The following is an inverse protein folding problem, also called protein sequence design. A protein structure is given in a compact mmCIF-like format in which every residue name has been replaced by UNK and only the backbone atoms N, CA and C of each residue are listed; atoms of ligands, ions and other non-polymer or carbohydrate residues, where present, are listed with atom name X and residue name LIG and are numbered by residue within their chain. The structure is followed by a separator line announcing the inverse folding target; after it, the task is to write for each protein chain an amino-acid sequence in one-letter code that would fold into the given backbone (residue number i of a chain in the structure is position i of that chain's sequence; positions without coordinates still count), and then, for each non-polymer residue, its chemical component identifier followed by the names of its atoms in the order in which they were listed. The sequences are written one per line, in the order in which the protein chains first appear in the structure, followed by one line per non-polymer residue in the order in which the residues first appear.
data_IF_828677895295
#
_entry.id   IF_828677895295
#
_cell.length_a   1.000
_cell.length_b   1.000
_cell.length_c   1.000
_cell.angle_alpha   90.00
_cell.angle_beta   90.00
_cell.angle_gamma   90.00
#
_symmetry.space_group_name_H-M   'P 1'
#
loop_
_entity.id
_entity.type
_entity.pdbx_description
1 polymer ?
#
# COMPACT_ATOMS: atom_id res chain seq x y z
N UNK A 1 -6.34 1.30 -2.92
CA UNK A 1 -5.84 3.06 -2.65
C UNK A 1 -6.22 3.43 -4.12
N UNK A 2 -6.17 4.76 -4.59
CA UNK A 2 -6.35 5.75 -5.94
C UNK A 2 -5.21 6.34 -5.62
N UNK A 3 -4.03 6.22 -6.75
CA UNK A 3 -3.36 7.43 -7.15
C UNK A 3 -3.59 8.45 -7.71
N UNK A 4 -5.18 7.82 -8.37
CA UNK A 4 -5.58 9.12 -9.21
C UNK A 4 -5.06 9.25 -10.65
N UNK A 5 -5.62 10.00 -11.66
CA UNK A 5 -5.05 10.22 -12.54
C UNK A 5 -3.91 11.54 -13.26
N UNK A 6 -3.12 10.99 -13.41
CA UNK A 6 -2.12 11.78 -13.75
C UNK A 6 -1.06 11.71 -14.79
N UNK A 7 -0.24 12.55 -15.29
CA UNK A 7 0.92 12.53 -16.54
C UNK A 7 1.84 12.10 -15.87
N UNK A 8 2.64 11.55 -16.90
CA UNK A 8 3.91 10.95 -16.91
C UNK A 8 5.40 11.74 -16.30
N UNK A 9 4.73 13.01 -15.80
CA UNK A 9 5.42 14.21 -15.18
C UNK A 9 5.07 15.02 -14.18
N UNK A 10 4.26 14.43 -13.29
CA UNK A 10 3.59 14.67 -12.53
C UNK A 10 4.31 14.39 -11.30
N UNK A 11 5.57 13.70 -11.12
CA UNK A 11 6.36 13.66 -10.31
C UNK A 11 5.88 12.25 -9.76
N UNK A 12 6.62 12.44 -7.69
CA UNK A 12 6.21 11.53 -7.12
C UNK A 12 4.78 11.83 -6.99
N UNK A 13 3.95 10.41 -6.84
CA UNK A 13 2.39 10.56 -6.47
C UNK A 13 2.57 9.20 -5.26
N UNK A 14 1.63 10.30 -4.24
CA UNK A 14 1.46 9.42 -3.17
C UNK A 14 0.01 9.78 -2.92
N UNK A 15 -0.48 8.17 -1.85
CA UNK A 15 -1.73 7.98 -1.82
C UNK A 15 -1.66 7.41 -0.72
N UNK A 16 -3.09 7.58 0.07
CA UNK A 16 -3.40 6.67 1.61
C UNK A 16 -4.70 6.47 1.45
N UNK A 17 -4.76 5.18 2.23
CA UNK A 17 -6.14 4.10 2.85
C UNK A 17 -6.16 3.79 3.80
N UNK A 18 -7.43 3.49 4.67
CA UNK A 18 -7.61 3.08 5.72
C UNK A 18 -7.89 1.59 5.80
N UNK A 19 -7.20 0.79 6.52
CA UNK A 19 -7.86 -0.33 6.83
C UNK A 19 -8.91 -0.22 8.09
N UNK A 20 -9.79 -1.01 8.33
CA UNK A 20 -10.09 -1.13 9.62
C UNK A 20 -10.50 -2.25 10.15
N UNK A 21 -10.04 -2.61 11.55
CA UNK A 21 -9.76 -3.69 12.43
C UNK A 21 -10.71 -3.67 13.68
N UNK A 22 -10.94 -4.94 14.24
CA UNK A 22 -11.36 -4.91 15.55
C UNK A 22 -11.35 -5.95 16.39
N UNK A 23 -9.91 -6.03 17.17
CA UNK A 23 -9.29 -7.11 18.12
C UNK A 23 -9.87 -7.09 19.29
N UNK A 24 -10.08 -8.21 19.91
CA UNK A 24 -10.43 -7.70 21.48
C UNK A 24 -9.36 -7.01 22.26
N UNK A 25 -9.65 -6.23 23.37
CA UNK A 25 -9.33 -5.90 24.43
C UNK A 25 -7.90 -6.03 24.91
N UNK A 26 -6.99 -5.48 24.51
CA UNK A 26 -5.57 -5.95 25.25
C UNK A 26 -5.07 -7.12 24.29
N UNK A 27 -5.58 -7.34 23.20
CA UNK A 27 -4.98 -8.79 22.20
C UNK A 27 -4.35 -8.02 21.14
N UNK A 28 -2.52 -8.38 21.28
CA UNK A 28 -1.51 -7.50 20.38
C UNK A 28 -1.98 -7.97 19.07
N UNK A 29 -1.67 -7.65 17.66
CA UNK A 29 -1.68 -8.20 16.54
C UNK A 29 -0.77 -7.14 15.72
N UNK A 30 -0.34 -7.96 14.21
CA UNK A 30 0.28 -7.53 13.59
C UNK A 30 -0.29 -7.38 12.16
N UNK A 31 -0.05 -6.62 11.82
CA UNK A 31 -0.38 -6.59 9.93
C UNK A 31 0.55 -6.53 8.79
N UNK A 32 0.25 -7.86 8.32
CA UNK A 32 1.64 -7.88 7.00
C UNK A 32 0.71 -8.00 5.78
N UNK A 33 1.44 -7.53 4.72
CA UNK A 33 1.52 -8.08 3.29
C UNK A 33 1.86 -9.39 3.03
N UNK A 34 1.28 -9.96 2.32
CA UNK A 34 2.41 -11.29 1.65
C UNK A 34 3.74 -11.52 1.25
N UNK A 35 4.41 -11.77 1.65
CA UNK A 35 5.64 -11.57 1.48
C UNK A 35 6.46 -11.84 0.57
N UNK A 36 5.78 -12.15 -0.65
CA UNK A 36 5.65 -12.87 -2.51
C UNK A 36 5.51 -11.94 -3.03
N UNK A 37 4.94 -10.91 -2.67
CA UNK A 37 3.79 -9.51 -3.13
C UNK A 37 4.95 -8.85 -4.23
N UNK A 38 4.84 -8.65 -5.00
CA UNK A 38 6.20 -7.98 -6.44
C UNK A 38 6.02 -6.30 -6.14
N UNK A 39 4.83 -5.73 -5.50
CA UNK A 39 4.13 -4.38 -5.82
C UNK A 39 4.56 -3.78 -6.81
N UNK A 40 3.87 -4.23 -7.98
CA UNK A 40 4.11 -3.61 -9.60
C UNK A 40 2.33 -3.42 -9.76
N UNK A 41 1.73 -2.40 -10.23
CA UNK A 41 0.47 -2.03 -10.80
C UNK A 41 0.73 -2.73 -11.90
N UNK A 42 -0.21 -3.36 -12.74
CA UNK A 42 -0.12 -3.82 -13.73
C UNK A 42 -0.92 -3.39 -15.19
N UNK A 43 -0.86 -2.63 -16.16
CA UNK A 43 -1.44 -1.98 -16.97
C UNK A 43 -2.81 -3.30 -17.46
N UNK A 44 -4.00 -2.13 -17.71
CA UNK A 44 -5.36 -3.18 -17.60
C UNK A 44 -4.64 -3.80 -19.45
N UNK A 45 -4.54 -2.85 -20.12
CA UNK A 45 -4.45 -3.41 -21.58
C UNK A 45 -3.22 -4.17 -22.31
N UNK A 46 -1.92 -3.82 -21.62
CA UNK A 46 -0.49 -4.13 -21.81
C UNK A 46 -0.16 -5.12 -20.59
N UNK A 47 1.02 -5.72 -20.92
CA UNK A 47 1.72 -6.46 -19.81
C UNK A 47 2.72 -5.73 -18.73
N UNK A 48 2.65 -4.17 -19.76
CA UNK A 48 3.51 -2.89 -18.72
C UNK A 48 3.24 -3.03 -17.15
N UNK A 49 4.23 -3.11 -16.18
CA UNK A 49 3.80 -2.93 -14.99
C UNK A 49 4.52 -1.39 -14.73
N UNK A 50 4.31 -0.83 -13.27
CA UNK A 50 4.58 0.43 -12.51
C UNK A 50 4.98 0.15 -11.20
N UNK A 51 6.09 0.09 -10.91
CA UNK A 51 6.64 0.03 -9.31
C UNK A 51 5.46 0.69 -8.28
N UNK A 52 5.26 0.70 -7.18
CA UNK A 52 4.93 0.95 -5.98
C UNK A 52 5.23 0.82 -4.53
N UNK A 53 4.96 0.99 -3.74
CA UNK A 53 6.02 0.83 -2.20
C UNK A 53 4.46 0.96 -1.11
N UNK A 54 4.56 0.29 -0.58
CA UNK A 54 3.02 0.60 1.05
C UNK A 54 4.14 0.86 1.90
N UNK A 55 3.67 1.71 2.95
CA UNK A 55 4.52 2.22 4.08
C UNK A 55 3.23 2.24 5.12
N UNK A 56 3.76 1.95 6.75
CA UNK A 56 2.80 1.92 7.70
C UNK A 56 2.91 3.79 8.49
N UNK A 57 3.19 4.72 7.87
CA UNK A 57 3.84 5.71 8.25
C UNK A 57 3.96 6.66 6.87
N UNK A 58 3.26 7.75 7.05
CA UNK A 58 3.35 8.91 5.96
C UNK A 58 4.83 9.23 5.33
N UNK A 59 5.56 9.15 6.53
CA UNK A 59 7.21 9.53 5.63
C UNK A 59 8.13 8.76 5.07
N UNK A 60 7.13 7.06 4.75
CA UNK A 60 7.57 6.41 3.68
C UNK A 60 8.91 5.53 4.75
N UNK A 61 9.09 5.41 5.71
CA UNK A 61 10.21 5.10 6.24
C UNK A 61 10.17 3.48 6.96
N UNK A 62 8.61 3.00 6.59
CA UNK A 62 9.01 1.90 7.38
C UNK A 62 7.81 0.96 5.96
N UNK A 63 8.52 0.52 5.21
CA UNK A 63 7.83 -0.35 4.18
C UNK A 63 7.41 -1.57 4.93
N UNK A 64 5.90 -1.40 4.11
CA UNK A 64 5.31 -2.88 4.28
C UNK A 64 5.42 -4.25 3.74
N UNK A 65 6.73 -4.22 2.90
CA UNK A 65 6.91 -5.34 2.18
C UNK A 65 7.47 -5.95 3.67
N UNK A 66 8.28 -5.66 4.56
CA UNK A 66 9.35 -5.76 5.18
C UNK A 66 8.92 -5.79 6.57
N UNK A 67 8.65 -4.25 6.95
CA UNK A 67 8.22 -4.03 8.19
C UNK A 67 6.95 -4.22 8.72
N UNK A 68 6.05 -5.14 9.61
CA UNK A 68 4.73 -5.40 10.26
C UNK A 68 4.57 -4.18 10.87
N UNK A 69 2.94 -3.68 11.03
CA UNK A 69 2.37 -3.01 11.52
C UNK A 69 2.07 -3.34 12.85
N UNK A 70 2.79 -2.82 13.77
CA UNK A 70 2.17 -3.77 15.06
C UNK A 70 0.88 -2.73 15.80
N UNK A 71 0.58 -3.27 16.18
CA UNK A 71 -1.08 -2.57 17.36
C UNK A 71 -1.22 -3.61 18.67
N UNK A 72 -2.53 -3.17 19.06
CA UNK A 72 -2.90 -3.95 20.50
C UNK A 72 -4.01 -3.50 20.48
N UNK A 73 -5.49 -4.43 20.32
CA UNK A 73 -6.72 -4.40 20.19
C UNK A 73 -7.12 -3.42 21.24
N UNK A 74 -8.35 -2.83 21.25
CA UNK A 74 -9.52 -1.69 21.98
C UNK A 74 -10.71 -2.18 22.05
N UNK A 75 -10.45 -3.41 21.09
CA UNK A 75 -12.17 -4.15 21.77
C UNK A 75 -13.06 -2.88 20.92
N UNK A 76 -12.50 -1.96 19.83
CA UNK A 76 -13.53 -1.17 19.22
C UNK A 76 -12.69 -1.26 17.67
N UNK A 77 -13.20 -0.51 16.79
CA UNK A 77 -12.73 -0.86 15.45
C UNK A 77 -11.47 0.62 15.15
N UNK A 78 -10.95 -0.22 15.04
CA UNK A 78 -9.44 0.78 15.00
C UNK A 78 -9.14 1.08 13.45
N UNK A 79 -8.85 2.13 13.27
CA UNK A 79 -8.47 2.90 11.84
C UNK A 79 -6.78 2.83 11.90
N UNK A 80 -6.41 1.98 10.58
CA UNK A 80 -4.90 1.56 10.26
C UNK A 80 -4.45 2.45 8.80
N UNK A 81 -3.94 3.72 8.98
CA UNK A 81 -3.49 4.51 7.77
C UNK A 81 -2.48 3.20 7.04
N UNK A 82 -2.40 3.62 5.95
CA UNK A 82 -1.87 2.44 4.89
C UNK A 82 -1.35 4.20 3.47
N UNK A 83 0.22 3.83 3.88
CA UNK A 83 0.28 5.49 2.70
C UNK A 83 0.98 4.46 1.40
N UNK A 84 0.50 4.55 0.27
CA UNK A 84 1.28 3.98 -1.08
C UNK A 84 2.22 5.42 -2.02
N UNK A 85 3.03 5.06 -2.26
CA UNK A 85 3.98 5.88 -3.03
C UNK A 85 4.14 5.24 -4.10
N UNK A 86 4.24 5.98 -5.49
CA UNK A 86 5.11 5.58 -6.82
C UNK A 86 5.97 6.49 -7.04
N UNK A 87 7.16 6.27 -7.47
CA UNK A 87 8.46 7.39 -7.29
C UNK A 87 8.25 7.80 -9.10
N UNK A 88 8.71 8.96 -9.22
CA UNK A 88 8.44 10.22 -10.15
C UNK A 88 8.95 9.16 -11.31
N UNK A 89 10.21 8.34 -11.55
CA UNK A 89 10.78 7.44 -12.19
C UNK A 89 10.06 6.23 -12.74
N UNK A 90 9.53 6.18 -12.03
CA UNK A 90 8.37 4.62 -12.41
C UNK A 90 7.10 5.39 -12.69
N UNK A 91 6.88 6.68 -12.28
CA UNK A 91 5.87 7.15 -13.19
C UNK A 91 5.98 7.56 -14.92
N UNK A 92 7.45 8.34 -14.78
CA UNK A 92 7.81 8.56 -16.58
C UNK A 92 8.03 7.15 -16.87
N UNK A 93 7.94 6.73 -16.64
CA UNK A 93 8.31 5.17 -17.84
C UNK A 93 6.53 4.72 -18.12
N UNK A 94 5.77 5.25 -17.43
CA UNK A 94 4.58 4.63 -17.10
C UNK A 94 3.82 4.56 -18.46
N UNK A 95 3.51 3.90 -19.92
CA UNK A 95 2.33 4.16 -20.97
C UNK A 95 1.31 5.01 -20.17
N UNK A 96 0.55 5.35 -21.66
CA UNK A 96 -0.89 6.03 -21.27
C UNK A 96 -1.49 4.89 -20.92
N UNK A 97 -2.49 4.62 -19.78
CA UNK A 97 -3.61 3.64 -19.62
C UNK A 97 -3.85 3.44 -18.05
N UNK A 98 -5.13 2.71 -17.80
CA UNK A 98 -5.09 2.12 -16.12
C UNK A 98 -4.15 0.86 -15.94
N UNK A 99 -3.43 1.33 -14.84
CA UNK A 99 -2.83 0.20 -13.76
C UNK A 99 -3.69 -0.39 -12.75
N UNK A 100 -3.35 -1.38 -12.14
CA UNK A 100 -4.32 -1.84 -11.29
C UNK A 100 -3.26 -2.96 -10.53
N UNK A 101 -3.28 -2.96 -9.32
CA UNK A 101 -2.62 -4.38 -8.04
C UNK A 101 -3.81 -4.72 -7.17
N UNK A 102 -3.37 -5.76 -7.02
CA UNK A 102 -4.66 -6.81 -5.67
C UNK A 102 -3.30 -6.75 -4.67
N UNK A 103 -3.87 -6.41 -3.57
CA UNK A 103 -2.37 -6.79 -2.24
C UNK A 103 -3.28 -7.41 -1.24
N UNK A 104 -2.99 -8.31 -0.69
CA UNK A 104 -3.76 -8.97 0.48
C UNK A 104 -2.89 -8.64 2.03
N UNK A 105 -3.94 -8.02 2.64
CA UNK A 105 -3.12 -7.67 3.72
C UNK A 105 -3.62 -8.78 5.45
N UNK A 106 -2.65 -9.44 5.81
CA UNK A 106 -2.74 -10.75 6.68
C UNK A 106 -3.02 -9.91 7.98
N UNK A 107 -3.86 -10.44 8.85
CA UNK A 107 -4.03 -9.64 10.56
C UNK A 107 -3.43 -11.13 11.40
N UNK A 108 -2.50 -10.98 12.15
CA UNK A 108 -2.30 -12.06 12.95
C UNK A 108 -2.26 -11.37 14.80
N UNK A 109 -2.55 -12.49 15.61
CA UNK A 109 -2.93 -11.99 17.02
C UNK A 109 -2.30 -12.89 17.68
#
# INVERSE_FOLDING_TARGET
MDFGTHTRDSGPLNASANTIITCSSGTPFNITSTSDHSYTMKNTATAEKVDYALYSDNAGASELSTTPIPGTGTGSAEVIPIYGKVTARALSQASPGDYSDTVTLTVAY
#
